data_IF_282460549209
#
_entry.id   IF_282460549209
#
_cell.length_a   1.000
_cell.length_b   1.000
_cell.length_c   1.000
_cell.angle_alpha   90.00
_cell.angle_beta   90.00
_cell.angle_gamma   90.00
#
_symmetry.space_group_name_H-M   'P 1'
#
loop_
_entity.id
_entity.type
_entity.pdbx_description
1 polymer ?
#
# COMPACT_ATOMS: atom_id res chain seq x y z
N UNK A 1 -45.53 -8.77 -16.48
CA UNK A 1 -44.53 -9.40 -15.73
C UNK A 1 -44.39 -10.51 -16.46
N UNK A 2 -45.24 -11.33 -16.29
CA UNK A 2 -44.89 -12.86 -17.03
C UNK A 2 -45.13 -12.65 -18.34
N UNK A 3 -45.56 -12.03 -19.12
CA UNK A 3 -45.75 -11.84 -20.70
C UNK A 3 -44.38 -11.87 -21.25
N UNK A 4 -43.17 -11.28 -20.56
CA UNK A 4 -41.78 -11.46 -20.99
C UNK A 4 -41.43 -12.14 -20.46
N UNK A 5 -40.13 -12.76 -21.16
CA UNK A 5 -38.78 -14.16 -20.96
C UNK A 5 -38.57 -13.87 -19.96
N UNK A 6 -38.39 -14.83 -19.20
CA UNK A 6 -37.64 -14.37 -17.34
C UNK A 6 -36.55 -13.97 -17.79
N UNK A 7 -35.77 -14.75 -18.67
CA UNK A 7 -34.50 -14.66 -18.71
C UNK A 7 -34.17 -12.79 -19.54
N UNK A 8 -35.29 -12.02 -20.01
CA UNK A 8 -35.05 -10.90 -20.42
C UNK A 8 -35.07 -9.48 -19.22
N UNK A 9 -35.42 -10.30 -18.06
CA UNK A 9 -35.72 -9.25 -16.86
C UNK A 9 -34.64 -10.57 -15.81
N UNK A 10 -33.66 -10.75 -15.63
CA UNK A 10 -33.30 -11.42 -14.94
C UNK A 10 -32.86 -11.08 -13.46
N UNK A 11 -32.81 -9.66 -13.35
CA UNK A 11 -32.19 -8.93 -12.21
C UNK A 11 -33.42 -8.74 -11.24
N UNK A 12 -35.26 -8.56 -11.83
CA UNK A 12 -36.39 -7.98 -11.55
C UNK A 12 -36.57 -9.89 -11.09
N UNK A 13 -36.19 -10.86 -11.53
CA UNK A 13 -36.71 -12.37 -11.51
C UNK A 13 -35.78 -12.75 -9.98
N UNK A 14 -34.54 -11.90 -10.08
CA UNK A 14 -33.78 -12.58 -8.71
C UNK A 14 -34.15 -12.07 -7.55
N UNK A 15 -34.42 -10.38 -8.17
CA UNK A 15 -35.09 -9.83 -7.04
C UNK A 15 -36.81 -11.08 -6.49
N UNK A 16 -37.19 -11.56 -6.97
CA UNK A 16 -38.78 -11.80 -6.52
C UNK A 16 -37.89 -13.29 -5.73
N UNK A 17 -37.47 -13.89 -6.57
CA UNK A 17 -36.71 -15.23 -6.41
C UNK A 17 -36.24 -14.95 -4.60
N UNK A 18 -34.95 -13.63 -3.86
CA UNK A 18 -34.85 -13.05 -2.96
C UNK A 18 -36.21 -13.23 -2.49
N UNK A 19 -36.86 -12.59 -2.66
CA UNK A 19 -38.16 -12.19 -1.94
C UNK A 19 -38.74 -13.37 -1.15
N UNK A 20 -39.23 -14.81 -1.93
CA UNK A 20 -39.49 -15.65 -2.03
C UNK A 20 -39.08 -16.47 -0.98
N UNK A 21 -37.93 -16.43 -1.29
CA UNK A 21 -36.98 -17.38 -0.46
C UNK A 21 -37.14 -16.62 1.30
N UNK A 22 -37.00 -15.31 1.40
CA UNK A 22 -37.58 -14.52 2.20
C UNK A 22 -38.89 -14.73 3.03
N UNK A 23 -39.98 -15.30 2.35
CA UNK A 23 -40.98 -15.35 2.49
C UNK A 23 -41.84 -14.01 2.72
N UNK A 24 -41.22 -12.95 2.15
CA UNK A 24 -41.51 -11.54 2.03
C UNK A 24 -42.84 -11.49 0.94
N UNK A 25 -42.98 -12.54 0.00
CA UNK A 25 -44.23 -12.81 -1.28
C UNK A 25 -44.75 -13.96 -0.98
N UNK A 26 -46.35 -14.48 -0.92
CA UNK A 26 -47.02 -13.37 -0.75
C UNK A 26 -47.28 -12.17 0.10
N UNK A 27 -47.70 -11.00 0.06
CA UNK A 27 -47.95 -10.37 1.96
C UNK A 27 -48.27 -10.95 3.18
N UNK A 28 -48.25 -10.62 3.80
CA UNK A 28 -49.11 -11.32 5.03
C UNK A 28 -50.31 -11.33 4.96
N UNK A 29 -51.24 -10.55 4.01
CA UNK A 29 -52.30 -10.13 3.77
C UNK A 29 -53.16 -11.47 2.73
N UNK A 30 -52.22 -12.13 1.98
CA UNK A 30 -52.87 -12.41 0.83
C UNK A 30 -52.51 -14.12 1.28
N UNK A 31 -53.48 -14.74 0.69
CA UNK A 31 -53.34 -16.82 0.47
C UNK A 31 -52.05 -17.07 0.59
N UNK A 32 -51.13 -17.37 1.72
CA UNK A 32 -49.57 -18.03 1.39
C UNK A 32 -49.89 -19.67 1.07
N UNK A 33 -49.11 -19.91 -0.44
CA UNK A 33 -48.71 -21.03 -0.36
C UNK A 33 -48.09 -22.46 0.64
N UNK A 34 -48.44 -23.66 0.48
CA UNK A 34 -47.50 -24.25 1.26
C UNK A 34 -46.09 -23.95 1.35
N UNK A 35 -45.40 -24.35 2.50
CA UNK A 35 -43.47 -24.19 2.26
C UNK A 35 -43.18 -25.25 0.89
N UNK A 36 -43.44 -26.31 0.81
CA UNK A 36 -43.12 -27.44 -0.06
C UNK A 36 -43.14 -26.30 -1.41
N UNK A 37 -44.21 -25.85 -1.43
CA UNK A 37 -44.68 -25.12 -2.70
C UNK A 37 -43.25 -24.26 -3.23
N UNK A 38 -43.53 -23.34 -2.18
CA UNK A 38 -42.54 -22.35 -1.89
C UNK A 38 -40.85 -22.64 -2.57
N UNK A 39 -40.32 -23.59 -2.00
CA UNK A 39 -39.19 -24.31 -2.17
C UNK A 39 -39.23 -24.70 -3.54
N UNK A 40 -40.03 -25.28 -3.65
CA UNK A 40 -40.40 -25.88 -5.50
C UNK A 40 -40.28 -24.61 -6.35
N UNK A 41 -41.08 -23.51 -6.19
CA UNK A 41 -40.90 -22.74 -6.75
C UNK A 41 -39.45 -22.05 -7.14
N UNK A 42 -39.04 -22.09 -5.71
CA UNK A 42 -37.92 -21.00 -5.54
C UNK A 42 -36.43 -21.76 -6.59
N UNK A 43 -36.74 -23.02 -6.13
CA UNK A 43 -35.66 -24.03 -7.13
C UNK A 43 -36.08 -23.78 -8.15
N UNK A 44 -36.95 -24.06 -9.17
CA UNK A 44 -37.07 -23.81 -10.56
C UNK A 44 -36.65 -22.76 -11.14
N UNK A 45 -37.26 -21.63 -9.76
CA UNK A 45 -36.71 -20.59 -11.01
C UNK A 45 -35.31 -19.97 -10.58
N UNK A 46 -34.57 -20.34 -9.58
CA UNK A 46 -33.15 -20.11 -9.72
C UNK A 46 -32.32 -21.23 -10.39
N UNK A 47 -32.86 -22.55 -10.78
CA UNK A 47 -32.47 -23.41 -11.81
C UNK A 47 -32.45 -22.86 -13.40
N UNK A 48 -33.53 -22.35 -13.25
CA UNK A 48 -34.19 -21.60 -14.77
C UNK A 48 -32.77 -20.23 -15.27
N UNK A 49 -32.73 -19.28 -13.97
CA UNK A 49 -32.09 -17.79 -13.75
C UNK A 49 -30.63 -18.68 -13.98
N UNK A 50 -30.13 -19.67 -13.33
CA UNK A 50 -29.01 -20.31 -13.82
C UNK A 50 -28.22 -20.71 -14.96
N UNK A 51 -29.19 -21.47 -15.60
CA UNK A 51 -28.95 -21.88 -17.20
C UNK A 51 -29.18 -21.41 -17.77
N UNK A 52 -30.26 -20.08 -17.80
CA UNK A 52 -30.48 -18.80 -18.93
C UNK A 52 -28.90 -18.07 -18.78
N UNK A 53 -28.39 -18.00 -17.71
CA UNK A 53 -27.13 -17.22 -17.23
C UNK A 53 -25.98 -18.12 -18.20
N UNK A 54 -25.58 -19.29 -18.10
CA UNK A 54 -24.70 -20.11 -18.58
C UNK A 54 -24.69 -20.35 -20.42
N UNK A 55 -26.41 -20.21 -20.31
CA UNK A 55 -26.29 -20.09 -21.96
C UNK A 55 -26.12 -18.09 -22.57
N UNK A 56 -26.28 -17.20 -22.04
CA UNK A 56 -26.06 -16.09 -22.33
C UNK A 56 -25.21 -14.79 -21.36
N UNK A 57 -24.24 -15.73 -20.73
CA UNK A 57 -23.72 -14.99 -19.48
C UNK A 57 -23.82 -13.54 -19.62
N UNK A 58 -23.68 -12.86 -18.51
CA UNK A 58 -23.68 -11.43 -18.56
C UNK A 58 -22.45 -10.68 -17.62
N UNK A 59 -21.32 -11.01 -17.75
CA UNK A 59 -20.24 -10.94 -16.59
C UNK A 59 -20.05 -9.04 -16.69
N UNK A 60 -21.13 -8.14 -16.79
CA UNK A 60 -20.79 -6.82 -16.75
C UNK A 60 -19.95 -5.90 -17.71
N UNK A 61 -19.74 -4.66 -17.22
CA UNK A 61 -19.05 -4.49 -18.03
C UNK A 61 -18.16 -3.65 -17.06
N UNK A 62 -16.68 -3.48 -17.23
CA UNK A 62 -15.94 -2.60 -16.53
C UNK A 62 -15.54 -1.36 -17.01
N UNK A 63 -15.28 -0.64 -16.61
CA UNK A 63 -14.46 0.46 -17.63
C UNK A 63 -12.94 0.29 -18.36
N UNK A 64 -13.21 0.43 -19.53
CA UNK A 64 -12.12 0.39 -20.25
C UNK A 64 -10.56 0.93 -19.77
N UNK A 65 -10.96 2.21 -18.93
CA UNK A 65 -9.43 2.78 -18.70
C UNK A 65 -10.03 3.47 -17.28
N UNK A 66 -9.31 2.56 -16.24
CA UNK A 66 -9.10 2.88 -14.71
C UNK A 66 -7.83 2.85 -14.24
N UNK A 67 -7.05 4.46 -14.08
CA UNK A 67 -5.94 4.78 -13.58
C UNK A 67 -5.84 4.00 -11.97
N UNK A 68 -4.60 3.70 -11.42
CA UNK A 68 -4.38 3.29 -10.32
C UNK A 68 -4.47 4.28 -9.30
N UNK A 69 -5.57 3.48 -8.43
CA UNK A 69 -5.74 4.47 -6.37
C UNK A 69 -4.38 4.78 -6.15
N UNK A 70 -4.61 5.68 -5.58
CA UNK A 70 -3.30 6.07 -4.38
C UNK A 70 -2.39 4.77 -4.18
N UNK A 71 -3.16 3.72 -3.12
CA UNK A 71 -2.83 2.59 -2.62
C UNK A 71 -2.24 1.69 -3.67
N UNK A 72 -2.87 1.41 -4.74
CA UNK A 72 -2.39 0.46 -5.69
C UNK A 72 -1.22 1.33 -6.39
N UNK A 73 -0.77 2.58 -6.37
CA UNK A 73 0.12 2.71 -6.67
C UNK A 73 1.26 3.01 -5.94
N UNK A 74 1.31 2.80 -4.67
CA UNK A 74 2.28 2.36 -3.37
C UNK A 74 2.41 1.27 -3.79
N UNK A 75 1.60 0.34 -3.35
CA UNK A 75 1.54 -1.00 -3.56
C UNK A 75 2.33 -1.68 -4.83
N UNK A 76 2.44 -1.34 -5.94
CA UNK A 76 2.80 -1.26 -7.39
C UNK A 76 4.14 -0.98 -7.01
N UNK A 77 4.23 0.29 -6.93
CA UNK A 77 5.49 0.54 -7.22
C UNK A 77 6.92 -0.26 -5.63
N UNK A 78 5.95 -0.55 -4.76
CA UNK A 78 6.67 -1.06 -3.60
C UNK A 78 7.20 -2.68 -4.25
N UNK A 79 6.02 -3.57 -5.40
CA UNK A 79 6.36 -4.40 -5.60
C UNK A 79 7.22 -4.68 -6.51
N UNK A 80 7.08 -3.69 -7.91
CA UNK A 80 7.97 -3.19 -8.65
C UNK A 80 9.44 -2.96 -8.30
N UNK A 81 9.77 -2.05 -7.44
CA UNK A 81 11.21 -1.49 -7.18
C UNK A 81 11.53 -1.86 -5.85
N UNK A 82 10.98 -2.37 -4.67
CA UNK A 82 11.43 -2.69 -3.13
C UNK A 82 11.39 -1.38 -2.65
N UNK A 83 10.76 0.03 -2.86
CA UNK A 83 10.70 0.94 -2.33
C UNK A 83 9.35 1.13 -1.68
N UNK A 84 9.28 1.77 -0.34
CA UNK A 84 7.84 1.94 0.22
C UNK A 84 8.19 3.55 0.35
N UNK A 85 6.92 4.34 -0.10
CA UNK A 85 6.76 5.43 -0.52
C UNK A 85 5.61 5.83 0.43
N UNK A 86 6.00 7.64 1.02
CA UNK A 86 4.83 7.96 0.97
C UNK A 86 3.71 8.70 0.54
N UNK A 87 2.94 8.00 -0.24
CA UNK A 87 1.51 8.12 -1.08
C UNK A 87 0.94 9.39 -0.81
N UNK A 88 0.96 9.89 0.35
CA UNK A 88 0.14 10.75 1.12
C UNK A 88 0.76 11.95 0.47
N UNK A 89 2.08 11.99 0.93
CA UNK A 89 3.06 13.91 0.30
C UNK A 89 2.90 13.38 -1.05
N UNK A 90 2.92 12.67 -1.98
CA UNK A 90 3.20 12.27 -3.20
C UNK A 90 1.93 12.99 -4.49
N UNK A 91 0.98 12.40 -4.23
CA UNK A 91 -0.08 11.83 -4.70
C UNK A 91 -1.74 12.72 -3.92
N UNK A 92 -2.15 13.61 -4.83
CA UNK A 92 -3.77 14.18 -4.30
C UNK A 92 -4.53 13.09 -3.88
N UNK A 93 -6.08 12.87 -2.77
CA UNK A 93 -6.82 12.03 -2.63
C UNK A 93 -7.70 11.38 -4.02
N UNK A 94 -8.09 9.74 -3.73
CA UNK A 94 -8.41 9.40 -4.50
C UNK A 94 -10.07 10.12 -4.57
N UNK A 95 -11.11 10.39 -5.56
CA UNK A 95 -12.66 10.52 -5.56
C UNK A 95 -12.92 9.33 -5.11
N UNK A 96 -13.69 9.35 -4.27
CA UNK A 96 -14.63 8.28 -3.90
C UNK A 96 -16.02 8.46 -4.58
N UNK A 97 -16.43 6.56 -4.86
CA UNK A 97 -18.11 6.62 -5.35
C UNK A 97 -18.48 5.79 -4.97
N UNK A 98 -19.53 5.30 -4.34
CA UNK A 98 -20.66 4.72 -3.60
C UNK A 98 -19.51 3.97 -2.40
N UNK A 99 -18.75 4.79 -1.93
CA UNK A 99 -18.13 4.27 -0.83
C UNK A 99 -16.65 3.36 -0.91
N UNK A 100 -16.20 3.43 -2.39
CA UNK A 100 -15.38 3.18 -2.59
C UNK A 100 -14.41 3.86 -3.47
N UNK A 101 -12.83 4.07 -3.64
CA UNK A 101 -11.86 4.72 -4.46
C UNK A 101 -11.34 4.25 -5.47
N UNK A 102 -11.51 3.02 -6.20
CA UNK A 102 -10.95 2.22 -7.37
C UNK A 102 -12.61 2.34 -8.66
N UNK A 103 -13.33 2.96 -8.25
CA UNK A 103 -14.63 3.02 -9.31
C UNK A 103 -14.51 3.93 -10.07
N UNK A 104 -14.50 5.55 -9.80
CA UNK A 104 -14.40 7.35 -10.24
C UNK A 104 -13.36 6.90 -11.38
N UNK A 105 -11.74 6.55 -11.63
CA UNK A 105 -10.72 7.04 -11.58
C UNK A 105 -10.33 7.16 -12.97
N UNK A 106 -11.04 7.63 -13.70
CA UNK A 106 -10.60 7.84 -15.19
C UNK A 106 -10.21 8.90 -15.50
N UNK A 107 -10.13 9.79 -14.69
CA UNK A 107 -9.71 11.73 -15.16
C UNK A 107 -8.51 12.07 -15.11
N UNK A 108 -7.68 12.50 -15.33
CA UNK A 108 -6.03 12.59 -15.21
C UNK A 108 -6.23 14.24 -15.25
N UNK A 109 -6.37 14.78 -14.73
CA UNK A 109 -6.51 16.63 -14.59
C UNK A 109 -4.49 16.70 -15.02
N UNK A 110 -4.41 17.88 -15.19
CA UNK A 110 -2.75 18.39 -15.53
C UNK A 110 -2.06 18.38 -14.07
N UNK A 111 -2.65 18.85 -13.32
CA UNK A 111 -2.32 19.36 -11.89
C UNK A 111 -1.94 17.53 -11.49
N UNK A 112 -2.88 16.94 -11.45
CA UNK A 112 -2.67 15.53 -11.00
C UNK A 112 -1.62 14.44 -11.76
N UNK A 113 -1.09 15.22 -13.25
CA UNK A 113 0.10 14.50 -13.95
C UNK A 113 1.31 14.81 -13.72
N UNK A 114 1.52 16.13 -13.53
CA UNK A 114 2.33 16.98 -12.87
C UNK A 114 2.86 16.12 -11.16
N UNK A 115 1.61 15.68 -10.50
CA UNK A 115 1.89 15.33 -9.53
C UNK A 115 3.01 13.84 -9.38
N UNK A 116 2.30 12.93 -10.22
CA UNK A 116 2.88 11.70 -11.15
C UNK A 116 3.87 11.83 -11.67
N UNK A 117 4.62 13.34 -12.43
CA UNK A 117 5.92 13.20 -13.15
C UNK A 117 6.83 13.35 -12.24
N UNK A 118 6.35 14.09 -10.61
CA UNK A 118 7.25 14.57 -9.52
C UNK A 118 7.51 13.07 -9.08
N UNK A 119 6.50 12.98 -8.72
CA UNK A 119 6.75 11.46 -7.54
C UNK A 119 7.16 9.94 -8.14
N UNK A 120 7.17 10.05 -9.54
CA UNK A 120 8.17 9.23 -10.56
C UNK A 120 9.35 9.54 -10.47
N UNK A 121 10.07 10.79 -10.69
CA UNK A 121 11.06 11.08 -10.45
C UNK A 121 12.08 10.90 -9.45
N UNK A 122 11.06 11.21 -8.08
CA UNK A 122 11.59 10.56 -6.90
C UNK A 122 11.73 9.52 -6.75
N UNK A 123 11.03 8.42 -6.85
CA UNK A 123 10.93 7.32 -6.87
C UNK A 123 11.98 6.49 -7.83
N UNK A 124 12.77 6.81 -8.95
CA UNK A 124 13.48 6.59 -9.69
C UNK A 124 14.93 6.78 -9.42
N UNK A 125 14.61 7.90 -8.63
CA UNK A 125 16.46 8.59 -7.91
C UNK A 125 16.65 7.62 -6.83
N UNK A 126 15.58 7.25 -6.10
CA UNK A 126 15.29 6.31 -4.70
C UNK A 126 16.06 4.94 -5.61
N UNK A 127 15.45 4.00 -6.57
CA UNK A 127 15.52 3.30 -7.25
C UNK A 127 16.50 2.96 -7.37
N UNK A 128 17.61 3.83 -8.18
CA UNK A 128 19.04 3.64 -8.59
C UNK A 128 20.07 3.73 -7.74
N UNK A 129 19.42 4.57 -6.51
CA UNK A 129 20.23 4.96 -5.48
C UNK A 129 21.35 6.18 -5.63
N UNK A 130 21.02 6.72 -6.34
CA UNK A 130 21.81 8.26 -7.16
C UNK A 130 21.27 9.55 -5.79
N UNK A 131 22.38 10.67 -5.52
CA UNK A 131 22.94 11.48 -4.86
C UNK A 131 21.28 11.80 -3.91
N UNK A 132 20.94 11.76 -2.72
CA UNK A 132 19.71 12.38 -1.71
C UNK A 132 20.29 13.57 -1.31
N UNK A 133 19.46 14.27 -1.22
CA UNK A 133 19.61 16.03 -1.05
C UNK A 133 20.92 15.83 0.63
N UNK A 134 21.36 16.60 0.53
CA UNK A 134 23.07 16.14 1.70
C UNK A 134 21.74 17.05 2.69
N UNK A 135 21.32 16.70 4.23
CA UNK A 135 20.99 16.78 5.38
C UNK A 135 19.01 16.86 4.83
N UNK A 136 18.77 16.47 4.23
CA UNK A 136 16.96 15.83 3.64
C UNK A 136 16.51 15.39 5.25
N UNK A 137 15.09 16.09 5.49
CA UNK A 137 14.74 15.49 6.82
C UNK A 137 13.36 14.95 6.65
N UNK A 138 13.50 13.91 7.54
CA UNK A 138 12.09 13.17 7.76
C UNK A 138 11.59 13.20 9.29
N UNK A 139 9.83 14.03 9.37
CA UNK A 139 9.49 13.68 9.89
C UNK A 139 8.48 12.81 10.70
N UNK A 140 8.52 11.87 11.92
CA UNK A 140 7.28 10.85 11.82
C UNK A 140 6.71 10.99 13.22
N UNK A 141 4.99 11.43 13.13
CA UNK A 141 4.27 11.98 14.13
C UNK A 141 3.64 11.03 14.22
N UNK A 142 3.99 10.91 16.43
CA UNK A 142 3.34 9.38 16.72
C UNK A 142 1.64 10.26 17.11
N UNK A 143 0.65 9.72 16.73
CA UNK A 143 -0.73 10.02 17.04
C UNK A 143 -0.89 10.25 18.52
N UNK A 144 -1.30 11.70 18.90
CA UNK A 144 -1.59 12.11 19.89
C UNK A 144 -2.53 11.07 20.87
N UNK A 145 -3.48 10.85 20.00
CA UNK A 145 -4.48 9.91 21.15
C UNK A 145 -3.75 8.27 21.44
N UNK A 146 -2.52 7.57 21.08
CA UNK A 146 -2.40 6.86 21.50
C UNK A 146 -2.02 6.70 22.74
N UNK A 147 -2.07 5.60 23.58
CA UNK A 147 -1.74 5.17 24.33
C UNK A 147 -0.24 4.77 24.53
N UNK A 148 1.25 4.68 25.50
CA UNK A 148 2.48 4.50 25.11
C UNK A 148 2.96 3.64 25.99
N UNK A 149 1.65 2.87 26.69
CA UNK A 149 2.06 2.54 28.31
C UNK A 149 2.65 0.60 27.85
N UNK A 150 2.09 0.42 26.66
CA UNK A 150 2.49 -1.11 26.19
C UNK A 150 3.35 -1.25 25.32
N UNK A 151 3.89 -2.54 25.28
CA UNK A 151 4.88 -2.76 23.87
C UNK A 151 4.40 -2.70 22.58
N UNK A 152 5.11 -2.01 21.95
CA UNK A 152 4.82 -1.44 20.85
C UNK A 152 5.40 -2.57 19.47
N UNK A 153 4.58 -3.41 19.02
CA UNK A 153 5.16 -4.74 17.87
C UNK A 153 6.18 -4.21 17.23
N UNK A 154 7.05 -4.58 16.91
CA UNK A 154 8.38 -4.28 16.20
C UNK A 154 9.21 -3.73 16.72
N UNK A 155 9.11 -3.36 18.08
CA UNK A 155 10.30 -2.66 18.66
C UNK A 155 11.11 -3.82 19.83
N UNK A 156 12.16 -3.70 19.95
CA UNK A 156 13.11 -4.67 20.74
C UNK A 156 12.50 -5.17 22.22
N UNK A 157 12.25 -6.01 22.43
CA UNK A 157 11.88 -6.76 23.86
C UNK A 157 12.38 -6.26 25.13
N UNK A 158 11.56 -5.87 25.88
CA UNK A 158 11.71 -5.14 27.31
C UNK A 158 11.51 -3.80 26.90
N UNK A 159 10.70 -3.23 25.81
CA UNK A 159 10.44 -1.59 25.53
C UNK A 159 9.09 -1.57 25.72
N UNK A 160 8.39 -0.26 25.67
CA UNK A 160 7.12 0.00 25.76
C UNK A 160 7.17 1.60 25.28
N UNK A 161 5.72 1.51 24.63
CA UNK A 161 5.56 2.77 23.69
C UNK A 161 6.10 3.43 22.77
N UNK A 162 6.69 4.77 22.12
CA UNK A 162 7.34 5.19 21.69
C UNK A 162 6.61 5.00 19.97
N UNK A 163 7.78 5.13 19.03
CA UNK A 163 7.41 4.92 17.56
C UNK A 163 8.18 3.73 16.84
N UNK A 164 7.64 2.97 15.66
CA UNK A 164 7.83 1.87 15.10
C UNK A 164 7.31 2.50 13.65
N UNK A 165 8.76 2.90 13.12
CA UNK A 165 8.76 3.45 11.74
C UNK A 165 9.50 2.46 10.73
N UNK A 166 9.12 2.65 9.46
CA UNK A 166 10.39 2.17 8.12
C UNK A 166 10.51 2.90 7.68
N UNK A 167 11.92 3.51 7.47
CA UNK A 167 12.34 4.42 6.19
C UNK A 167 12.85 3.64 5.67
N UNK A 168 13.03 4.51 4.15
CA UNK A 168 13.70 4.10 3.00
C UNK A 168 15.19 5.28 3.02
N UNK A 169 16.04 4.63 3.40
CA UNK A 169 18.06 5.50 3.47
C UNK A 169 18.05 5.10 2.01
N UNK A 170 18.13 6.46 1.44
CA UNK A 170 18.47 6.59 -0.04
C UNK A 170 20.05 5.85 -0.32
N UNK A 171 21.41 6.23 0.36
CA UNK A 171 22.54 6.53 0.47
C UNK A 171 23.09 5.55 1.67
N UNK A 172 24.13 5.23 1.63
CA UNK A 172 25.13 4.46 2.64
C UNK A 172 25.52 6.25 3.42
N UNK A 173 25.27 6.34 4.47
CA UNK A 173 25.88 7.62 5.21
C UNK A 173 25.71 7.33 6.61
N UNK A 174 26.14 8.80 7.09
CA UNK A 174 25.92 9.01 8.75
C UNK A 174 24.09 9.57 8.48
N UNK A 175 23.55 8.80 9.50
CA UNK A 175 22.48 9.48 9.95
C UNK A 175 21.87 10.10 11.13
N UNK A 176 21.38 11.10 11.40
CA UNK A 176 20.80 11.87 12.82
C UNK A 176 19.44 11.06 13.13
N UNK A 177 19.18 10.55 14.45
CA UNK A 177 17.85 9.99 14.33
C UNK A 177 17.55 10.73 15.80
N UNK A 178 16.05 11.88 15.74
CA UNK A 178 15.97 12.84 16.88
C UNK A 178 14.64 12.14 17.41
N UNK A 179 14.47 12.19 18.81
CA UNK A 179 13.88 12.44 19.39
C UNK A 179 12.70 13.51 20.13
N UNK A 180 11.18 13.20 19.78
CA UNK A 180 10.83 15.01 20.80
C UNK A 180 10.06 13.53 21.47
N UNK A 181 9.76 14.55 22.73
CA UNK A 181 9.12 14.05 23.78
C UNK A 181 7.33 14.57 23.92
N UNK A 182 6.26 13.89 24.18
CA UNK A 182 4.93 14.34 24.55
C UNK A 182 4.86 15.55 25.48
N UNK A 183 4.24 16.76 25.33
CA UNK A 183 4.05 17.44 26.17
C UNK A 183 2.66 17.85 25.99
N UNK A 184 2.54 18.83 27.52
CA UNK A 184 1.31 19.34 27.85
C UNK A 184 1.03 20.65 27.66
N UNK A 185 0.02 21.36 27.70
CA UNK A 185 -0.24 22.60 27.14
C UNK A 185 0.25 23.86 27.48
N UNK A 186 1.38 23.48 28.60
CA UNK A 186 2.27 24.60 29.50
C UNK A 186 3.77 24.18 28.62
N UNK A 187 3.73 23.24 28.18
CA UNK A 187 5.07 22.31 27.22
C UNK A 187 5.73 22.19 28.87
N UNK A 188 4.99 21.22 29.36
CA UNK A 188 5.82 20.37 30.63
C UNK A 188 5.88 18.91 30.07
N UNK A 189 6.84 17.85 30.38
CA UNK A 189 6.84 16.79 30.10
C UNK A 189 5.49 15.58 30.80
N UNK A 190 4.93 15.34 29.92
CA UNK A 190 3.76 14.39 31.12
C UNK A 190 4.27 13.36 31.82
N UNK A 191 3.32 12.95 32.30
CA UNK A 191 3.42 11.28 33.22
C UNK A 191 4.43 11.66 34.64
N UNK A 192 4.76 10.49 35.65
CA UNK A 192 5.37 10.67 36.68
C UNK A 192 6.69 10.20 36.78
N UNK A 193 7.12 11.86 37.71
CA UNK A 193 8.48 11.92 38.18
C UNK A 193 9.44 10.36 38.10
N UNK A 194 10.23 10.61 37.68
CA UNK A 194 11.30 9.34 37.66
C UNK A 194 12.46 9.66 36.69
N UNK A 195 12.87 8.20 36.64
CA UNK A 195 14.37 8.01 35.64
C UNK A 195 13.78 7.12 34.43
N UNK A 196 13.81 7.28 33.25
CA UNK A 196 13.11 6.48 32.07
C UNK A 196 14.41 6.37 30.92
N UNK A 197 14.43 5.42 30.40
CA UNK A 197 15.57 4.91 29.31
C UNK A 197 14.78 5.25 27.84
N UNK A 198 14.98 5.83 27.17
CA UNK A 198 15.01 5.84 25.63
C UNK A 198 15.68 5.35 24.79
N UNK A 199 15.07 4.00 24.28
CA UNK A 199 15.87 3.63 23.43
C UNK A 199 15.98 3.88 21.95
N UNK A 200 16.85 3.97 21.54
CA UNK A 200 16.52 4.07 19.85
C UNK A 200 17.56 2.71 19.37
N UNK A 201 16.53 1.94 17.90
CA UNK A 201 16.98 0.63 17.65
C UNK A 201 16.65 1.06 16.16
N UNK A 202 18.23 0.32 15.06
CA UNK A 202 17.50 -0.04 14.22
C UNK A 202 17.89 -1.17 13.98
N UNK A 203 16.76 -1.77 13.04
CA UNK A 203 16.79 -3.38 12.33
C UNK A 203 16.56 -4.27 14.14
N UNK A 204 15.88 -3.69 15.29
CA UNK A 204 15.94 -4.03 16.38
C UNK A 204 17.62 -4.28 17.03
N UNK A 205 18.26 -3.64 16.44
CA UNK A 205 19.30 -3.55 16.96
C UNK A 205 19.71 -1.96 18.03
N UNK A 206 20.01 -2.18 19.34
CA UNK A 206 19.97 -1.25 20.35
C UNK A 206 21.53 -0.08 19.70
N UNK A 207 20.84 0.88 18.69
CA UNK A 207 22.23 2.17 18.37
C UNK A 207 22.46 3.18 19.84
N UNK A 208 21.44 3.37 20.40
CA UNK A 208 21.49 4.47 21.70
C UNK A 208 20.85 4.02 22.93
N UNK A 209 20.89 4.50 24.19
CA UNK A 209 20.08 4.87 24.58
C UNK A 209 20.11 5.93 25.29
N UNK A 210 19.05 6.99 26.05
CA UNK A 210 19.28 7.84 26.68
C UNK A 210 18.76 8.14 27.71
N UNK A 211 19.18 8.54 28.87
CA UNK A 211 18.50 8.73 30.19
C UNK A 211 17.48 10.12 29.81
N UNK A 212 16.39 9.78 30.22
CA UNK A 212 15.00 10.75 30.43
C UNK A 212 14.81 10.78 32.07
N UNK A 213 15.38 12.68 32.36
CA UNK A 213 14.37 12.46 34.19
C UNK A 213 14.05 14.01 33.72
N UNK A 214 12.32 13.44 34.29
CA UNK A 214 11.38 14.66 34.20
C UNK A 214 11.82 15.50 35.60
N UNK A 215 12.43 16.70 34.95
CA UNK A 215 12.58 18.15 36.51
C UNK A 215 11.21 17.86 37.04
N UNK A 216 11.69 18.63 38.48
CA UNK A 216 10.77 18.89 39.47
C UNK A 216 9.98 19.67 39.06
N UNK A 217 8.14 19.72 39.30
CA UNK A 217 6.85 20.36 39.31
C UNK A 217 7.80 21.36 39.31
N UNK A 218 7.04 22.15 38.09
CA UNK A 218 7.26 24.02 37.57
C UNK A 218 8.54 24.48 37.58
N UNK A 219 9.67 23.72 36.95
CA UNK A 219 10.70 23.54 36.44
C UNK A 219 10.68 23.64 34.46
N UNK A 220 11.56 24.45 34.09
CA UNK A 220 11.31 24.46 32.50
C UNK A 220 12.01 23.18 32.03
N UNK A 221 10.82 22.39 31.23
CA UNK A 221 11.44 21.09 30.24
C UNK A 221 11.78 21.33 29.10
N UNK A 222 11.96 22.53 28.93
CA UNK A 222 12.38 22.95 27.17
C UNK A 222 13.20 22.14 26.76
N UNK A 223 14.19 21.52 27.61
CA UNK A 223 15.71 20.79 26.53
C UNK A 223 15.78 19.76 27.42
N UNK A 224 14.90 18.99 28.05
CA UNK A 224 14.94 17.44 28.44
C UNK A 224 15.16 16.33 27.06
N UNK A 225 14.94 16.87 25.97
CA UNK A 225 14.69 16.59 24.46
C UNK A 225 15.56 16.74 23.29
N UNK A 226 16.59 17.67 24.05
CA UNK A 226 17.61 18.51 23.25
C UNK A 226 18.67 17.84 22.94
N UNK A 227 19.13 16.70 23.47
CA UNK A 227 20.14 16.06 23.12
C UNK A 227 19.97 14.50 23.18
N UNK A 228 18.17 13.90 22.85
CA UNK A 228 17.66 12.91 21.83
C UNK A 228 18.13 12.82 21.13
N UNK A 229 19.64 12.72 20.73
CA UNK A 229 19.99 12.41 19.14
C UNK A 229 21.07 11.50 19.14
N UNK A 230 20.42 10.34 18.08
CA UNK A 230 21.70 9.12 18.12
C UNK A 230 22.58 9.64 16.52
N UNK A 231 23.10 9.43 16.42
CA UNK A 231 24.10 9.80 15.12
C UNK A 231 24.80 8.15 14.76
N UNK A 232 24.80 8.03 13.95
CA UNK A 232 24.93 6.51 13.22
C UNK A 232 25.19 6.51 11.89
N UNK A 233 26.23 5.30 11.23
CA UNK A 233 26.36 4.91 9.59
C UNK A 233 24.99 3.77 9.26
N UNK A 234 24.14 4.32 8.48
CA UNK A 234 23.23 3.56 7.79
C UNK A 234 23.51 3.19 6.59
N UNK A 235 23.33 1.74 6.19
CA UNK A 235 23.43 1.24 4.86
C UNK A 235 21.93 1.46 4.35
N UNK A 236 22.05 1.92 2.99
CA UNK A 236 21.04 2.07 1.87
C UNK A 236 19.83 0.95 1.86
N UNK A 237 18.62 1.32 1.80
CA UNK A 237 17.40 0.37 2.06
C UNK A 237 16.59 0.87 2.91
N UNK A 238 15.45 0.35 2.20
CA UNK A 238 14.54 0.12 3.70
C UNK A 238 14.89 -0.99 4.93
N UNK A 239 15.33 -0.12 5.89
CA UNK A 239 15.20 -0.21 7.26
C UNK A 239 13.89 -0.27 8.52
N UNK A 240 13.94 -1.05 9.71
CA UNK A 240 12.87 -0.48 10.62
C UNK A 240 13.97 0.79 12.00
N UNK A 241 13.28 1.68 12.05
CA UNK A 241 13.83 2.90 13.26
C UNK A 241 12.67 2.58 14.37
N UNK A 242 13.25 2.00 15.66
CA UNK A 242 12.10 1.97 16.97
C UNK A 242 12.71 3.35 17.40
N UNK A 243 12.42 3.99 18.63
CA UNK A 243 12.60 4.72 18.98
C UNK A 243 10.77 4.17 20.65
N UNK A 244 11.75 3.67 21.63
CA UNK A 244 10.68 3.55 22.92
C UNK A 244 11.26 3.28 23.90
N UNK A 245 10.53 3.87 25.13
CA UNK A 245 11.01 3.88 26.32
C UNK A 245 11.12 2.13 26.85
N UNK A 246 12.57 2.11 27.97
CA UNK A 246 12.75 0.40 28.16
C UNK A 246 11.35 0.20 29.04
N UNK A 247 10.80 -0.18 29.37
CA UNK A 247 9.38 -0.87 30.24
C UNK A 247 10.25 -1.56 31.73
N UNK A 248 9.81 -0.67 32.49
CA UNK A 248 10.20 -1.15 34.24
C UNK A 248 9.38 -2.18 34.75
N UNK A 249 10.28 -2.57 35.09
CA UNK A 249 9.76 -3.70 36.11
C UNK A 249 8.56 -3.85 36.27
N UNK A 250 7.32 -4.53 36.11
CA UNK A 250 6.03 -4.45 36.50
C UNK A 250 5.54 -5.76 37.23
N UNK A 251 5.44 -6.43 38.30
CA UNK A 251 4.63 -7.29 38.65
C UNK A 251 3.26 -7.44 37.99
N UNK A 252 3.22 -9.02 37.85
CA UNK A 252 2.03 -9.69 37.00
C UNK A 252 1.02 -9.31 38.10
N UNK A 253 0.15 -8.39 37.93
CA UNK A 253 -0.71 -8.63 39.00
C UNK A 253 -1.98 -9.39 38.55
N UNK A 254 -2.02 -10.66 38.92
CA UNK A 254 -2.83 -11.09 38.83
C UNK A 254 -4.48 -11.10 39.63
N UNK A 255 -5.07 -9.74 38.90
CA UNK A 255 -6.56 -8.99 39.02
C UNK A 255 -7.09 -9.72 37.89
N UNK A 256 -8.60 -9.07 38.29
CA UNK A 256 -9.57 -9.93 37.40
C UNK A 256 -9.07 -8.73 35.93
N UNK A 257 -8.98 -8.98 34.95
CA UNK A 257 -8.96 -8.05 33.49
C UNK A 257 -9.54 -6.57 33.89
N UNK A 258 -9.27 -5.62 33.75
CA UNK A 258 -9.51 -4.43 33.90
C UNK A 258 -9.74 -3.61 32.45
N UNK A 259 -11.03 -3.07 32.91
CA UNK A 259 -11.41 -2.40 31.22
C UNK A 259 -9.93 -1.90 30.39
N UNK A 260 -10.16 -1.13 29.18
CA UNK A 260 -9.12 -0.76 28.52
C UNK A 260 -8.81 0.53 28.94
N UNK A 261 -7.53 1.18 30.42
CA UNK A 261 -7.42 2.08 30.45
C UNK A 261 -6.41 2.89 29.17
N UNK A 262 -7.04 3.86 28.36
CA UNK A 262 -6.36 5.23 27.81
C UNK A 262 -5.73 6.43 28.68
N UNK A 263 -4.16 6.38 28.22
CA UNK A 263 -3.47 7.82 28.75
C UNK A 263 -2.72 8.36 27.96
N UNK A 264 -3.19 9.19 27.32
CA UNK A 264 -3.15 9.82 26.31
C UNK A 264 -2.71 11.55 25.81
N UNK A 265 -3.60 12.18 26.83
CA UNK A 265 -3.91 13.42 27.34
C UNK A 265 -3.72 13.85 28.99
N UNK A 266 -3.23 15.20 28.92
CA UNK A 266 -3.12 15.88 30.24
C UNK A 266 -4.52 15.66 31.40
N UNK A 267 -5.75 16.54 30.74
CA UNK A 267 -6.50 16.37 31.53
C UNK A 267 -7.92 15.50 31.89
N UNK A 268 -8.22 14.69 30.72
CA UNK A 268 -8.78 13.29 30.68
C UNK A 268 -9.03 12.15 30.86
N UNK A 269 -7.19 12.01 30.17
CA UNK A 269 -7.00 10.71 30.21
C UNK A 269 -5.15 10.63 30.91
N UNK A 270 -4.60 11.33 31.76
CA UNK A 270 -4.00 11.61 31.82
C UNK A 270 -2.25 10.82 31.34
N UNK A 271 -1.61 10.89 31.50
CA UNK A 271 -0.23 10.06 30.67
C UNK A 271 0.58 9.80 32.58
N UNK A 272 0.60 8.30 32.40
CA UNK A 272 1.30 7.68 33.29
C UNK A 272 2.90 7.69 33.03
N UNK A 273 3.40 7.57 32.42
CA UNK A 273 4.88 7.99 31.66
C UNK A 273 5.04 8.68 30.91
N UNK A 274 6.14 9.08 30.57
CA UNK A 274 6.69 10.09 29.15
C UNK A 274 6.34 9.17 28.02
N UNK A 275 5.87 9.90 27.08
CA UNK A 275 5.87 9.47 25.22
C UNK A 275 6.52 10.07 24.68
N UNK A 276 6.90 9.37 23.51
CA UNK A 276 7.67 9.89 21.76
C UNK A 276 6.41 10.31 21.33
N UNK A 277 6.72 11.86 20.79
CA UNK A 277 5.61 12.50 20.38
C UNK A 277 6.26 12.63 19.07
N UNK A 278 7.42 12.73 18.51
CA UNK A 278 7.85 12.78 16.82
C UNK A 278 9.12 11.88 16.94
N UNK A 279 9.20 11.41 16.01
CA UNK A 279 10.72 10.59 15.52
C UNK A 279 11.60 11.19 14.05
N UNK A 280 12.27 12.28 14.23
CA UNK A 280 12.66 12.85 12.91
C UNK A 280 14.43 12.34 12.65
N UNK A 281 14.26 11.65 11.74
CA UNK A 281 15.64 11.20 10.84
C UNK A 281 15.56 12.22 9.66
N UNK A 282 17.54 12.57 10.12
CA UNK A 282 17.71 13.99 8.83
C UNK A 282 19.60 12.73 8.70
N UNK A 283 19.23 13.09 7.02
CA UNK A 283 20.75 12.59 6.57
C UNK A 283 20.08 12.80 4.96
N UNK A 284 21.32 11.98 4.36
CA UNK A 284 22.65 11.65 4.12
C UNK A 284 23.85 12.46 5.09
N UNK A 285 24.65 12.77 5.70
CA UNK A 285 25.59 13.60 6.12
C UNK A 285 26.67 12.53 5.73
N UNK A 286 27.54 13.72 4.50
CA UNK A 286 28.43 12.73 3.53
C UNK A 286 28.22 11.51 2.88
N UNK A 287 26.93 11.26 2.81
CA UNK A 287 26.47 10.13 1.64
C UNK A 287 27.32 9.81 0.74
N UNK A 288 27.64 8.32 0.49
CA UNK A 288 27.80 7.69 -1.08
C UNK A 288 26.79 6.96 -1.64
N UNK A 289 26.89 6.87 -2.76
CA UNK A 289 26.10 6.31 -3.68
C UNK A 289 26.14 4.63 -3.18
N UNK A 290 24.66 4.13 -3.38
CA UNK A 290 24.54 2.87 -2.69
C UNK A 290 24.91 2.21 -4.15
N UNK A 291 25.86 0.81 -3.75
CA UNK A 291 25.55 -0.01 -4.99
C UNK A 291 24.89 -1.01 -4.99
N UNK A 292 24.16 -1.66 -3.60
CA UNK A 292 23.69 -3.22 -3.44
C UNK A 292 22.86 -2.73 -2.27
N UNK A 293 21.42 -2.13 -3.14
CA UNK A 293 20.00 -1.74 -2.37
C UNK A 293 18.76 -2.99 -2.68
N UNK A 294 18.02 -3.37 -2.24
CA UNK A 294 17.24 -4.26 -2.66
C UNK A 294 16.41 -3.77 -3.84
N UNK A 295 16.13 -2.69 -3.80
CA UNK A 295 15.88 -1.17 -5.03
C UNK A 295 16.36 -2.21 -6.39
N UNK A 296 18.08 -1.59 -6.52
CA UNK A 296 18.81 -1.92 -7.16
C UNK A 296 19.05 -3.49 -7.49
N UNK A 297 18.77 -4.24 -6.55
CA UNK A 297 19.08 -5.79 -7.07
C UNK A 297 17.81 -5.99 -7.63
N UNK A 298 16.55 -5.72 -7.82
CA UNK A 298 14.98 -5.80 -8.62
C UNK A 298 15.44 -5.27 -9.94
N UNK A 299 15.96 -4.15 -9.77
CA UNK A 299 16.13 -3.12 -11.11
C UNK A 299 17.42 -3.20 -11.99
N UNK A 300 18.44 -3.64 -11.26
CA UNK A 300 19.77 -4.06 -12.00
C UNK A 300 20.19 -5.51 -12.56
N UNK A 301 19.32 -6.05 -13.36
CA UNK A 301 19.54 -7.34 -13.77
C UNK A 301 20.47 -7.56 -14.26
N UNK A 302 21.48 -6.24 -15.13
CA UNK A 302 22.31 -6.74 -15.86
C UNK A 302 23.23 -5.31 -15.40
N UNK A 303 24.52 -5.54 -15.63
CA UNK A 303 25.12 -3.77 -15.35
C UNK A 303 26.69 -4.43 -16.05
N UNK A 304 26.59 -3.07 -16.85
CA UNK A 304 27.42 -2.91 -17.84
C UNK A 304 29.37 -3.28 -17.36
N UNK A 305 30.37 -4.20 -17.71
CA UNK A 305 31.71 -3.82 -17.62
C UNK A 305 32.08 -3.51 -18.70
N UNK A 306 31.85 -3.38 -19.60
CA UNK A 306 32.62 -1.91 -20.86
C UNK A 306 31.53 -1.18 -21.23
N UNK A 307 31.62 -0.54 -22.07
CA UNK A 307 30.99 1.19 -22.84
C UNK A 307 30.16 -0.22 -23.64
N UNK A 308 31.06 -0.61 -24.87
CA UNK A 308 30.11 -1.74 -25.65
C UNK A 308 29.01 -2.81 -25.18
N UNK A 309 28.62 -3.07 -23.50
CA UNK A 309 27.55 -3.54 -23.13
C UNK A 309 26.43 -2.67 -22.69
N UNK A 310 26.18 -1.50 -22.06
CA UNK A 310 25.84 -0.12 -21.95
C UNK A 310 24.03 -0.46 -22.69
N UNK A 311 24.40 -0.73 -23.74
CA UNK A 311 22.76 -0.56 -24.14
C UNK A 311 22.25 -2.35 -24.16
N UNK A 312 22.85 -2.89 -24.59
CA UNK A 312 22.44 -4.47 -23.98
C UNK A 312 21.76 -4.61 -22.58
N UNK A 313 22.51 -3.64 -22.34
CA UNK A 313 22.39 -3.97 -20.47
C UNK A 313 21.21 -3.40 -19.98
N UNK A 314 21.05 -2.22 -20.69
CA UNK A 314 19.76 -0.93 -20.89
C UNK A 314 18.84 -2.00 -21.08
N UNK A 315 18.36 -2.25 -22.52
CA UNK A 315 17.65 -2.81 -22.75
C UNK A 315 17.01 -4.04 -21.83
N UNK A 316 17.93 -5.37 -21.54
CA UNK A 316 17.56 -6.03 -20.35
C UNK A 316 17.23 -5.73 -19.10
N UNK A 317 17.33 -4.88 -18.56
CA UNK A 317 17.15 -4.24 -17.41
C UNK A 317 15.65 -3.08 -17.43
N UNK A 318 15.78 -2.77 -18.74
CA UNK A 318 14.33 -2.16 -18.80
C UNK A 318 12.98 -2.88 -19.30
N UNK A 319 13.14 -3.98 -20.35
CA UNK A 319 12.56 -5.13 -20.79
C UNK A 319 12.07 -5.91 -19.53
N UNK A 320 12.84 -6.34 -18.35
CA UNK A 320 12.34 -6.54 -17.26
C UNK A 320 11.80 -6.07 -16.25
N UNK A 321 11.94 -4.80 -15.78
CA UNK A 321 10.95 -3.74 -15.39
C UNK A 321 9.74 -4.12 -16.02
N UNK A 322 9.89 -3.90 -17.26
CA UNK A 322 8.46 -2.98 -18.02
C UNK A 322 7.74 -4.12 -18.25
N UNK A 323 8.03 -5.22 -17.83
CA UNK A 323 7.00 -6.97 -18.23
C UNK A 323 6.40 -6.70 -16.78
N UNK A 324 6.79 -6.18 -15.75
CA UNK A 324 6.03 -6.35 -14.88
C UNK A 324 5.43 -4.95 -14.79
N UNK A 325 5.77 -3.90 -14.90
CA UNK A 325 5.00 -2.53 -15.13
C UNK A 325 3.92 -2.41 -15.53
N UNK A 326 4.31 -3.16 -17.08
CA UNK A 326 3.11 -2.72 -17.45
C UNK A 326 2.28 -4.28 -17.70
N UNK A 327 2.30 -5.15 -17.46
CA UNK A 327 1.69 -6.44 -16.67
C UNK A 327 1.30 -6.97 -18.07
N UNK A 328 2.32 -7.22 -19.12
CA UNK A 328 2.12 -7.64 -20.33
C UNK A 328 3.50 -8.00 -20.96
N UNK A 329 3.37 -8.67 -21.98
CA UNK A 329 4.91 -8.82 -23.02
C UNK A 329 4.97 -7.37 -22.83
N UNK A 330 6.58 -7.07 -23.44
CA UNK A 330 7.18 -5.71 -24.05
C UNK A 330 7.55 -5.77 -25.26
N UNK A 331 6.90 -5.08 -26.34
CA UNK A 331 6.83 -5.22 -27.56
C UNK A 331 7.99 -4.01 -27.53
N UNK A 332 8.85 -3.95 -28.81
CA UNK A 332 10.32 -2.95 -29.49
C UNK A 332 9.80 -1.67 -29.65
N UNK A 333 8.52 -1.46 -29.55
CA UNK A 333 7.83 0.01 -29.51
C UNK A 333 8.31 0.56 -27.91
N UNK A 334 7.42 -0.59 -27.57
CA UNK A 334 7.59 -0.22 -25.78
C UNK A 334 9.14 0.04 -25.23
N UNK A 335 9.98 -0.58 -25.52
CA UNK A 335 11.38 -0.71 -25.48
C UNK A 335 12.13 0.59 -25.82
N UNK A 336 11.81 0.63 -26.67
CA UNK A 336 12.02 2.02 -28.28
C UNK A 336 11.90 3.21 -27.64
N UNK A 337 10.54 2.99 -26.88
CA UNK A 337 10.06 4.71 -25.73
C UNK A 337 10.51 4.53 -24.79
N UNK A 338 11.15 3.31 -23.83
CA UNK A 338 11.86 4.07 -22.99
C UNK A 338 13.26 4.35 -22.87
N UNK A 339 14.02 3.72 -24.27
CA UNK A 339 15.78 3.99 -24.71
C UNK A 339 15.81 5.32 -25.03
N UNK A 340 15.13 6.08 -25.91
CA UNK A 340 14.72 7.40 -25.76
C UNK A 340 15.47 8.32 -24.60
N UNK A 341 14.42 8.01 -23.43
CA UNK A 341 15.11 8.28 -22.31
C UNK A 341 16.17 8.28 -21.67
N UNK A 342 16.52 7.23 -21.74
CA UNK A 342 18.00 6.55 -21.45
C UNK A 342 18.99 6.91 -22.20
N UNK A 343 18.77 7.33 -23.41
CA UNK A 343 20.11 7.44 -24.25
C UNK A 343 20.15 9.31 -23.90
N UNK A 344 19.42 9.63 -23.46
CA UNK A 344 19.08 11.31 -23.42
C UNK A 344 19.62 11.43 -22.08
N UNK A 345 19.71 10.49 -21.08
CA UNK A 345 20.39 10.93 -19.61
C UNK A 345 21.67 10.36 -19.35
N UNK A 346 21.67 9.27 -20.30
CA UNK A 346 23.10 8.13 -20.01
C UNK A 346 24.24 9.02 -20.82
N UNK A 347 24.04 9.84 -21.92
CA UNK A 347 25.29 10.62 -22.38
C UNK A 347 26.02 11.59 -21.76
N UNK A 348 25.09 12.10 -20.95
CA UNK A 348 25.58 13.68 -19.45
C UNK A 348 26.05 12.81 -18.41
N UNK A 349 25.22 12.02 -18.05
CA UNK A 349 25.78 11.23 -16.20
C UNK A 349 25.56 10.09 -16.39
N UNK A 350 26.05 9.45 -17.51
CA UNK A 350 26.59 7.38 -17.65
C UNK A 350 25.24 6.57 -17.15
N UNK A 351 25.21 5.40 -17.35
CA UNK A 351 24.47 4.15 -17.23
C UNK A 351 23.34 4.52 -16.38
N UNK A 352 23.73 4.25 -14.62
CA UNK A 352 22.66 4.88 -13.70
C UNK A 352 21.53 5.85 -14.18
N UNK A 353 21.62 7.03 -14.07
CA UNK A 353 21.03 8.62 -14.87
C UNK A 353 20.17 8.17 -16.12
N UNK A 354 20.73 7.30 -17.15
CA UNK A 354 20.13 6.84 -18.02
C UNK A 354 19.09 5.77 -17.51
N UNK A 355 19.05 4.87 -16.73
CA UNK A 355 18.58 3.65 -16.35
C UNK A 355 17.51 4.87 -15.35
N UNK A 356 17.73 5.61 -14.79
CA UNK A 356 16.79 6.51 -13.88
C UNK A 356 15.69 7.24 -14.63
N UNK A 357 16.00 8.00 -15.59
CA UNK A 357 15.58 8.45 -16.61
C UNK A 357 14.01 7.96 -17.14
N UNK A 358 14.78 6.46 -17.73
CA UNK A 358 13.68 5.88 -18.34
C UNK A 358 12.69 5.07 -17.10
N UNK A 359 13.46 4.68 -16.10
CA UNK A 359 12.71 4.13 -15.03
C UNK A 359 11.34 5.81 -14.44
N UNK A 360 11.46 6.94 -14.59
CA UNK A 360 10.78 7.82 -14.67
C UNK A 360 9.33 8.07 -15.50
N UNK A 361 10.22 7.89 -16.96
CA UNK A 361 9.17 7.79 -17.72
C UNK A 361 8.07 6.50 -17.65
N UNK A 362 8.70 4.95 -17.39
CA UNK A 362 7.98 3.65 -17.27
C UNK A 362 7.09 3.73 -15.92
N UNK A 363 7.37 5.20 -15.03
CA UNK A 363 5.87 5.04 -14.13
C UNK A 363 5.06 6.65 -14.26
N UNK A 364 5.03 6.43 -15.53
CA UNK A 364 4.15 7.38 -15.40
C UNK A 364 3.40 7.30 -16.94
N UNK A 365 4.01 6.07 -17.44
CA UNK A 365 3.56 5.55 -19.07
C UNK A 365 1.82 5.27 -18.01
N UNK A 366 1.28 5.33 -19.71
CA UNK A 366 -0.17 5.06 -19.06
C UNK A 366 -0.33 3.67 -19.46
N UNK A 367 0.72 2.41 -19.91
CA UNK A 367 0.53 1.63 -19.39
C UNK A 367 0.69 1.03 -17.91
N UNK A 368 1.43 1.85 -17.48
CA UNK A 368 1.97 1.67 -15.72
C UNK A 368 0.92 1.93 -14.88
N UNK A 369 0.35 3.38 -15.13
CA UNK A 369 -0.47 3.93 -14.29
C UNK A 369 -2.06 3.60 -14.56
N UNK A 370 -2.18 2.58 -15.61
CA UNK A 370 -3.76 2.67 -15.70
C UNK A 370 -4.03 0.84 -15.69
N UNK A 371 -5.15 0.46 -15.97
CA UNK A 371 -5.77 -0.54 -16.11
C UNK A 371 -6.18 -0.17 -17.41
N UNK A 372 -6.00 -0.93 -18.32
CA UNK A 372 -6.51 -0.93 -19.80
C UNK A 372 -6.73 -2.32 -19.90
N UNK A 373 -7.90 -2.46 -20.28
CA UNK A 373 -8.54 -3.69 -21.40
C UNK A 373 -9.05 -2.99 -22.76
N UNK A 374 -8.99 -4.10 -23.29
CA UNK A 374 -9.27 -3.46 -24.97
C UNK A 374 -10.33 -4.23 -25.57
N UNK A 375 -11.47 -3.96 -25.79
CA UNK A 375 -12.64 -4.71 -26.85
C UNK A 375 -11.30 -4.65 -27.64
N UNK A 376 -11.86 -6.42 -28.50
CA UNK A 376 -11.47 -6.69 -29.36
C UNK A 376 -11.98 -5.90 -30.72
N UNK A 377 -10.99 -5.58 -31.79
CA UNK A 377 -11.34 -5.08 -32.70
C UNK A 377 -12.52 -5.50 -33.64
N UNK A 378 -12.52 -7.21 -33.65
CA UNK A 378 -13.63 -7.91 -34.38
C UNK A 378 -14.92 -7.83 -33.34
N UNK A 379 -14.92 -7.06 -32.02
CA UNK A 379 -16.17 -7.53 -31.00
C UNK A 379 -17.40 -6.60 -31.51
N UNK A 380 -18.19 -7.23 -31.89
CA UNK A 380 -19.74 -6.54 -32.00
C UNK A 380 -20.34 -6.08 -30.54
N UNK A 381 -20.91 -4.90 -30.41
CA UNK A 381 -21.32 -3.70 -29.43
C UNK A 381 -22.38 -4.88 -28.11
N UNK A 382 -21.96 -5.02 -27.08
CA UNK A 382 -22.43 -5.98 -26.29
C UNK A 382 -22.00 -7.41 -26.54
N UNK A 383 -21.43 -7.64 -27.12
CA UNK A 383 -21.11 -8.95 -27.36
C UNK A 383 -20.06 -9.36 -26.17
N UNK A 384 -19.88 -10.80 -25.54
CA UNK A 384 -19.18 -11.40 -24.39
C UNK A 384 -18.29 -11.64 -24.80
N UNK A 385 -17.31 -11.47 -24.33
CA UNK A 385 -15.73 -12.13 -25.52
C UNK A 385 -15.02 -12.45 -24.13
N UNK A 386 -13.63 -13.25 -24.12
CA UNK A 386 -13.04 -13.98 -23.26
C UNK A 386 -11.67 -12.89 -23.17
N UNK A 387 -11.20 -12.24 -22.07
CA UNK A 387 -10.44 -11.18 -21.43
C UNK A 387 -8.81 -12.01 -22.40
N UNK A 388 -7.86 -11.45 -22.28
CA UNK A 388 -6.56 -12.09 -22.44
C UNK A 388 -5.97 -12.91 -20.79
N UNK A 389 -5.16 -13.70 -20.81
CA UNK A 389 -4.58 -14.15 -19.84
C UNK A 389 -3.54 -12.76 -19.26
N UNK A 390 -3.34 -12.21 -19.72
CA UNK A 390 -2.38 -11.01 -19.04
C UNK A 390 -3.67 -10.16 -18.12
N UNK A 391 -4.75 -9.37 -18.60
CA UNK A 391 -6.01 -9.19 -18.29
C UNK A 391 -6.23 -10.33 -16.62
N UNK A 392 -6.79 -11.25 -17.48
CA UNK A 392 -6.97 -12.09 -15.91
C UNK A 392 -5.92 -11.95 -14.61
N UNK A 393 -4.60 -12.14 -15.02
CA UNK A 393 -3.57 -12.12 -13.94
C UNK A 393 -3.72 -10.55 -13.24
N UNK A 394 -3.57 -9.54 -14.19
CA UNK A 394 -3.90 -8.04 -13.82
C UNK A 394 -4.96 -8.00 -12.69
N UNK A 395 -6.46 -8.25 -13.23
CA UNK A 395 -7.33 -8.40 -12.52
C UNK A 395 -7.46 -9.07 -11.10
N UNK A 396 -6.57 -10.28 -11.17
CA UNK A 396 -6.57 -11.37 -9.75
C UNK A 396 -5.85 -10.79 -8.95
N UNK A 397 -4.42 -9.95 -9.59
CA UNK A 397 -3.91 -9.32 -8.81
C UNK A 397 -4.22 -8.48 -7.85
N UNK A 398 -4.32 -7.34 -8.90
CA UNK A 398 -5.28 -6.25 -7.77
C UNK A 398 -6.60 -6.51 -6.78
N UNK A 399 -7.26 -7.45 -7.50
CA UNK A 399 -8.37 -8.00 -6.83
C UNK A 399 -7.62 -8.49 -5.48
N UNK A 400 -7.13 -9.26 -5.31
CA UNK A 400 -6.11 -10.12 -3.95
C UNK A 400 -5.04 -9.13 -3.22
N UNK A 401 -4.27 -8.44 -3.99
CA UNK A 401 -3.09 -8.51 -3.47
C UNK A 401 -3.03 -6.52 -3.74
N UNK A 402 -4.04 -5.84 -4.67
CA UNK A 402 -4.13 -4.67 -4.45
C UNK A 402 -2.77 -3.87 -5.12
N UNK A 403 -2.35 -4.70 -5.77
CA UNK A 403 -0.56 -4.24 -6.31
C UNK A 403 -0.60 -5.27 -8.20
N UNK A 404 0.76 -5.16 -8.45
CA UNK A 404 1.08 -5.41 -9.74
C UNK A 404 1.52 -7.51 -9.65
N UNK A 405 0.47 -8.20 -10.35
CA UNK A 405 1.18 -9.43 -10.58
C UNK A 405 2.75 -9.87 -10.57
N UNK A 406 3.01 -10.76 -10.15
CA UNK A 406 4.39 -11.55 -10.04
C UNK A 406 4.85 -11.85 -11.10
N UNK A 407 5.95 -12.41 -11.14
CA UNK A 407 6.33 -13.41 -12.42
C UNK A 407 5.93 -14.70 -12.58
N UNK A 408 5.56 -15.36 -11.58
CA UNK A 408 4.85 -16.45 -11.74
C UNK A 408 3.46 -16.42 -12.26
N UNK A 409 3.22 -15.54 -11.85
CA UNK A 409 1.46 -15.47 -12.59
C UNK A 409 1.44 -14.95 -14.05
N UNK A 410 2.71 -14.15 -14.03
CA UNK A 410 3.07 -13.32 -15.61
C UNK A 410 3.23 -14.45 -16.04
N UNK A 411 4.01 -15.59 -16.09
CA UNK A 411 4.58 -16.38 -16.82
C UNK A 411 3.50 -17.46 -16.85
N UNK A 412 2.57 -17.35 -15.96
CA UNK A 412 1.46 -18.37 -16.45
C UNK A 412 0.51 -17.66 -17.60
N UNK A 413 0.77 -16.26 -17.39
CA UNK A 413 -0.35 -15.70 -18.59
C UNK A 413 0.18 -16.02 -19.48
N UNK A 414 1.25 -15.89 -20.27
CA UNK A 414 2.35 -15.94 -21.00
C UNK A 414 2.07 -17.14 -21.73
N UNK A 415 1.77 -17.99 -20.97
CA UNK A 415 1.28 -19.63 -21.51
C UNK A 415 -0.09 -19.70 -21.23
N UNK A 416 -0.91 -18.87 -21.54
CA UNK A 416 -1.89 -19.21 -21.82
C UNK A 416 -2.65 -20.28 -20.53
N UNK A 417 -1.99 -20.39 -19.50
CA UNK A 417 -2.19 -21.52 -18.66
C UNK A 417 -3.18 -20.83 -17.07
N UNK A 418 -3.75 -19.53 -16.92
CA UNK A 418 -4.36 -19.25 -16.56
C UNK A 418 -6.18 -19.48 -16.86
N UNK A 419 -6.14 -19.74 -17.99
CA UNK A 419 -7.31 -20.31 -18.43
C UNK A 419 -7.99 -22.08 -17.97
N UNK A 420 -6.61 -22.83 -17.34
CA UNK A 420 -7.21 -24.12 -16.73
C UNK A 420 -7.78 -23.77 -15.57
N UNK A 421 -8.72 -24.19 -15.22
CA UNK A 421 -9.31 -24.19 -13.66
C UNK A 421 -8.63 -24.55 -12.64
N UNK A 422 -7.87 -25.65 -13.16
CA UNK A 422 -6.72 -26.26 -11.67
C UNK A 422 -5.37 -25.17 -11.48
N UNK A 423 -5.00 -25.04 -12.86
CA UNK A 423 -3.91 -23.66 -12.45
C UNK A 423 -4.10 -22.38 -12.23
N UNK A 424 -5.35 -21.97 -12.09
CA UNK A 424 -6.05 -20.82 -11.86
C UNK A 424 -6.43 -20.53 -10.31
N UNK A 425 -7.33 -21.81 -9.75
CA UNK A 425 -7.14 -22.21 -8.30
C UNK A 425 -5.76 -22.16 -7.73
N UNK A 426 -5.08 -23.13 -8.11
CA UNK A 426 -3.42 -23.07 -7.46
C UNK A 426 -3.01 -21.88 -7.40
N UNK A 427 -3.36 -20.96 -8.22
CA UNK A 427 -2.61 -19.80 -8.72
C UNK A 427 -3.18 -18.65 -7.06
N UNK A 428 -4.61 -18.89 -7.24
CA UNK A 428 -5.57 -18.07 -6.31
C UNK A 428 -4.89 -18.76 -4.62
N UNK A 429 -4.96 -19.58 -4.84
CA UNK A 429 -4.52 -20.21 -3.15
C UNK A 429 -3.23 -20.04 -2.90
N UNK A 430 -1.85 -20.12 -3.55
CA UNK A 430 -0.81 -19.12 -3.66
C UNK A 430 -1.01 -17.70 -3.02
N UNK A 431 -1.84 -17.08 -3.95
CA UNK A 431 -1.61 -15.04 -3.66
C UNK A 431 -2.36 -15.38 -2.38
N UNK A 432 -3.60 -15.82 -1.55
CA UNK A 432 -4.32 -16.17 -0.57
C UNK A 432 -3.25 -16.35 0.55
N UNK A 433 -2.48 -17.07 0.53
CA UNK A 433 -1.42 -17.31 1.79
C UNK A 433 -0.39 -16.22 1.42
N UNK A 434 0.07 -15.12 0.32
CA UNK A 434 0.78 -14.07 0.28
C UNK A 434 0.65 -13.20 1.36
N UNK A 435 1.29 -12.61 1.89
CA UNK A 435 1.57 -11.55 3.13
C UNK A 435 0.03 -10.58 2.75
N UNK A 436 0.80 -10.19 0.99
CA UNK A 436 -0.14 -8.86 0.36
C UNK A 436 -1.31 -9.41 0.67
N UNK A 437 -1.96 -10.64 0.43
CA UNK A 437 -3.45 -10.58 0.45
C UNK A 437 -4.26 -9.89 1.60
N UNK A 438 -3.66 -9.80 2.24
CA UNK A 438 -4.06 -8.35 3.53
C UNK A 438 -4.84 -7.10 3.55
N UNK A 439 -4.16 -7.17 1.98
CA UNK A 439 -4.84 -5.92 1.34
C UNK A 439 -6.22 -6.18 1.22
N UNK A 440 -7.23 -6.83 0.84
CA UNK A 440 -8.48 -7.11 1.13
C UNK A 440 -8.78 -6.95 2.02
N UNK A 441 -8.55 -6.65 3.34
CA UNK A 441 -8.63 -6.82 5.03
C UNK A 441 -8.82 -5.17 4.94
N UNK A 442 -7.04 -4.32 4.89
CA UNK A 442 -7.17 -2.81 4.67
C UNK A 442 -7.48 -2.21 3.82
N UNK A 443 -7.69 -2.40 2.39
CA UNK A 443 -8.05 -1.70 1.78
C UNK A 443 -10.13 -2.03 1.68
N UNK A 444 -10.59 -3.41 1.35
CA UNK A 444 -11.97 -3.60 0.66
C UNK A 444 -12.89 -3.11 2.41
N UNK A 445 -12.64 -3.94 3.42
CA UNK A 445 -13.57 -3.91 4.78
C UNK A 445 -13.07 -2.19 5.33
N UNK A 446 -12.29 -1.72 5.11
CA UNK A 446 -11.80 -0.24 5.57
C UNK A 446 -12.90 0.89 4.70
N UNK A 447 -12.74 0.40 3.47
CA UNK A 447 -13.60 1.54 2.50
C UNK A 447 -15.08 0.86 2.85
N UNK A 448 -15.54 -0.04 2.91
CA UNK A 448 -16.76 -0.74 2.97
C UNK A 448 -17.60 0.27 4.67
N UNK A 449 -16.50 -0.36 5.22
CA UNK A 449 -17.04 0.25 7.12
C UNK A 449 -16.61 1.71 7.03
N UNK A 450 -16.43 2.29 5.50
CA UNK A 450 -15.98 3.91 5.93
C UNK A 450 -14.67 4.32 6.64
N UNK A 451 -13.91 3.82 7.45
CA UNK A 451 -13.15 3.54 8.13
C UNK A 451 -11.77 4.54 7.82
N UNK A 452 -11.75 4.81 7.10
CA UNK A 452 -10.93 5.77 6.11
C UNK A 452 -11.54 7.21 6.18
N UNK A 453 -12.35 7.69 6.27
CA UNK A 453 -12.98 8.81 6.95
C UNK A 453 -12.85 8.97 8.12
N UNK A 454 -12.26 8.43 9.70
CA UNK A 454 -12.29 8.37 10.76
C UNK A 454 -10.30 9.28 10.64
N UNK A 455 -9.92 9.38 9.85
CA UNK A 455 -8.76 10.32 10.04
C UNK A 455 -9.21 11.63 9.47
N UNK A 456 -10.05 12.02 8.77
CA UNK A 456 -10.66 12.94 9.07
C UNK A 456 -11.74 14.18 9.50
N UNK A 457 -12.09 13.15 10.43
CA UNK A 457 -13.08 13.59 11.98
C UNK A 457 -12.10 13.76 12.55
N UNK A 458 -11.78 15.06 13.29
CA UNK A 458 -11.24 15.70 14.89
C UNK A 458 -12.50 15.76 15.53
N UNK A 459 -12.64 14.53 16.34
CA UNK A 459 -13.69 14.97 17.88
C UNK A 459 -13.21 16.47 18.42
N UNK A 460 -14.62 16.59 18.55
CA UNK A 460 -14.26 18.14 19.52
C UNK A 460 -13.86 17.57 20.86
N UNK A 461 -12.61 18.29 21.45
CA UNK A 461 -12.02 17.68 22.72
C UNK A 461 -12.71 18.79 23.98
#
# INVERSE_FOLDING_TARGET
MLEAPIGANAERWESAARKLNARQMPPPDEPRPAEADYDRVVESLEEYLDQRFLDNPNPGRTETFRHLTRVEYRNAVRDLLAIDIDVDELLPRDEASHGFDNITVANLSPALLERYIGAARKISRLAVGVHADAGAEKTYRVRPDITQDAHLAGTPIGTRGGAMVRHYFPQDGEYEIQARLMRDRNEELEGRPGDYGLEVAVDRERVALFPVVRPPLGAKDKHVDADLRARLHVSAGAREVSVAFLRRSASLQETVRQPLHVHYNFYRHPRIEPAVYEVTIRGPFGGRAAHDTPSRRRVFTCYPTQPEDESRCAELVLSNVMRRAYRREVSAVDLQAAMKFYHAAAQEEGFDAGVQSALSAILVSPHFLFHIERDPESAEPGAVYPISCYELASRLSFLLWSSIPDEELLGCAANDQLRQPEVLASQVARMLADNRSRSLSTNFAAQWLHLRNLDAVVPDM
#
